data_IF_164508899545
#
_entry.id   IF_164508899545
#
_cell.length_a   1.000
_cell.length_b   1.000
_cell.length_c   1.000
_cell.angle_alpha   90.00
_cell.angle_beta   90.00
_cell.angle_gamma   90.00
#
_symmetry.space_group_name_H-M   'P 1'
#
loop_
_entity.id
_entity.type
_entity.pdbx_description
1 polymer ?
#
# COMPACT_ATOMS: atom_id res chain seq x y z
N UNK A 1 2.16 -18.40 -7.33
CA UNK A 1 2.88 -17.77 -8.17
C UNK A 1 2.93 -16.33 -7.69
N UNK A 2 2.04 -15.38 -6.80
CA UNK A 2 2.24 -13.95 -6.86
C UNK A 2 3.21 -14.05 -5.05
N UNK A 3 3.52 -15.31 -4.30
CA UNK A 3 3.86 -15.62 -3.23
C UNK A 3 5.06 -15.41 -3.01
N UNK A 4 6.10 -15.63 -4.35
CA UNK A 4 7.45 -15.58 -4.79
C UNK A 4 7.57 -14.47 -4.51
N UNK A 5 8.99 -14.91 -3.53
CA UNK A 5 9.90 -13.88 -3.23
C UNK A 5 11.07 -12.65 -4.68
N UNK A 6 10.97 -13.29 -5.79
CA UNK A 6 10.99 -12.90 -6.77
C UNK A 6 10.32 -12.32 -7.49
N UNK A 7 9.06 -12.06 -7.46
CA UNK A 7 7.82 -12.09 -8.08
C UNK A 7 7.64 -10.58 -6.73
N UNK A 8 7.56 -10.57 -5.67
CA UNK A 8 7.74 -9.15 -4.65
C UNK A 8 8.55 -8.68 -4.40
N UNK A 9 9.82 -9.00 -4.72
CA UNK A 9 10.67 -8.07 -4.87
C UNK A 9 10.98 -7.12 -6.01
N UNK A 10 10.48 -7.60 -7.16
CA UNK A 10 10.14 -7.04 -8.67
C UNK A 10 8.87 -6.11 -8.63
N UNK A 11 8.16 -6.43 -7.83
CA UNK A 11 6.46 -5.52 -7.94
C UNK A 11 7.17 -4.52 -7.06
N UNK A 12 7.74 -4.76 -5.36
CA UNK A 12 8.42 -3.70 -4.92
C UNK A 12 9.54 -2.38 -5.38
N UNK A 13 10.09 -3.17 -6.18
CA UNK A 13 11.45 -2.11 -7.01
C UNK A 13 10.26 -1.37 -8.29
N UNK A 14 10.02 -1.89 -8.69
CA UNK A 14 8.56 -1.27 -9.54
C UNK A 14 7.60 -0.42 -8.56
N UNK A 15 7.16 -0.85 -8.12
CA UNK A 15 5.90 -0.04 -7.38
C UNK A 15 6.55 1.18 -6.88
N UNK A 16 7.77 1.08 -6.28
CA UNK A 16 8.65 2.43 -5.53
C UNK A 16 8.76 3.71 -6.25
N UNK A 17 9.01 3.32 -7.62
CA UNK A 17 8.77 4.58 -8.59
C UNK A 17 7.78 5.57 -8.58
N UNK A 18 6.71 4.94 -8.07
CA UNK A 18 5.18 5.33 -8.12
C UNK A 18 4.96 6.45 -7.05
N UNK A 19 5.27 5.53 -5.82
CA UNK A 19 4.72 5.96 -4.47
C UNK A 19 5.99 6.72 -3.73
N UNK A 20 6.91 7.22 -4.15
CA UNK A 20 7.84 8.01 -3.94
C UNK A 20 7.56 9.34 -3.75
N UNK A 21 7.71 9.61 -2.25
CA UNK A 21 7.10 11.31 -2.29
C UNK A 21 5.75 11.22 -1.91
N UNK A 22 5.10 10.64 -2.08
CA UNK A 22 3.67 10.67 -1.88
C UNK A 22 2.77 10.77 -0.57
N UNK A 23 1.99 11.68 -0.33
CA UNK A 23 1.58 11.96 0.56
C UNK A 23 0.22 10.78 1.09
N UNK A 24 0.11 10.46 1.98
CA UNK A 24 -1.30 9.78 2.54
C UNK A 24 -2.23 10.42 3.07
N UNK A 25 -3.66 10.60 2.37
CA UNK A 25 -4.48 11.78 2.83
C UNK A 25 -5.75 10.51 3.55
N UNK A 26 -5.51 9.31 2.97
CA UNK A 26 -6.22 8.56 4.01
C UNK A 26 -6.13 7.24 3.80
N UNK A 27 -6.22 6.51 5.25
CA UNK A 27 -5.85 4.74 5.24
C UNK A 27 -7.65 4.30 5.54
N UNK A 28 -7.74 3.12 4.75
CA UNK A 28 -9.04 2.61 4.53
C UNK A 28 -9.41 1.40 4.20
N UNK A 29 -10.52 0.55 4.89
CA UNK A 29 -10.94 -0.35 4.28
C UNK A 29 -12.28 -0.41 4.03
N UNK A 30 -12.64 -0.57 2.67
CA UNK A 30 -14.06 -0.77 2.00
C UNK A 30 -14.16 -2.56 1.63
N UNK A 31 -13.71 -3.09 1.12
CA UNK A 31 -13.66 -4.39 0.69
C UNK A 31 -13.10 -5.39 2.04
N UNK A 32 -13.52 -6.65 1.95
CA UNK A 32 -13.11 -7.32 2.64
C UNK A 32 -11.43 -8.18 2.34
N UNK A 33 -10.53 -8.07 3.16
CA UNK A 33 -9.20 -8.14 3.18
C UNK A 33 -8.22 -7.14 1.99
N UNK A 34 -8.84 -6.01 2.03
CA UNK A 34 -8.25 -5.03 1.58
C UNK A 34 -8.16 -4.20 2.11
N UNK A 35 -7.02 -3.48 2.42
CA UNK A 35 -6.42 -2.39 2.61
C UNK A 35 -5.99 -1.27 1.74
N UNK A 36 -6.24 0.26 1.70
CA UNK A 36 -6.44 1.14 0.76
C UNK A 36 -5.46 2.79 1.42
N UNK A 37 -4.73 3.16 0.64
CA UNK A 37 -3.61 3.89 1.41
C UNK A 37 -4.25 5.20 0.19
N UNK A 38 -4.99 6.22 0.11
CA UNK A 38 -5.04 6.97 -0.68
C UNK A 38 -3.87 8.16 -0.66
N UNK A 39 -3.12 8.08 -1.95
CA UNK A 39 -1.91 8.38 -2.22
C UNK A 39 -2.34 9.28 -3.71
N UNK A 40 -3.16 10.55 -3.84
CA UNK A 40 -3.22 10.94 -4.84
C UNK A 40 -2.21 11.92 -5.53
N UNK A 41 -2.42 11.99 -6.82
CA UNK A 41 -1.54 12.86 -7.73
C UNK A 41 -1.65 14.04 -8.10
N UNK A 42 -1.13 14.80 -8.68
CA UNK A 42 -1.98 16.08 -9.40
C UNK A 42 -2.53 15.55 -11.19
N UNK A 43 -1.99 14.17 -11.45
CA UNK A 43 -2.54 13.90 -13.12
C UNK A 43 -3.60 12.59 -12.44
N UNK A 44 -3.63 12.09 -11.30
CA UNK A 44 -4.37 11.01 -10.40
C UNK A 44 -5.09 10.95 -9.52
N UNK A 45 -5.89 11.87 -8.90
CA UNK A 45 -6.68 12.50 -7.70
C UNK A 45 -7.55 11.36 -6.94
N UNK A 46 -7.81 10.19 -7.90
CA UNK A 46 -8.16 9.15 -6.95
C UNK A 46 -6.92 7.89 -7.17
N UNK A 47 -6.06 8.55 -6.90
CA UNK A 47 -4.65 7.28 -6.99
C UNK A 47 -4.92 6.91 -5.56
N UNK A 48 -5.00 5.35 -5.97
CA UNK A 48 -4.40 4.15 -4.38
C UNK A 48 -3.51 3.20 -4.45
N UNK A 49 -2.68 3.41 -3.16
CA UNK A 49 -2.21 2.01 -3.05
C UNK A 49 -3.33 0.74 -2.22
N UNK A 50 -2.92 -0.83 -2.95
CA UNK A 50 -3.89 -1.41 -2.55
C UNK A 50 -3.08 -2.50 -1.91
N UNK A 51 -3.67 -3.01 -0.64
CA UNK A 51 -2.32 -4.26 -0.33
C UNK A 51 -3.77 -5.30 0.60
N UNK A 52 -3.56 -6.45 -0.06
CA UNK A 52 -4.92 -7.99 0.25
C UNK A 52 -4.31 -8.50 1.38
N UNK A 53 -4.64 -8.42 2.69
CA UNK A 53 -4.38 -8.91 3.65
C UNK A 53 -4.87 -10.50 3.72
N UNK A 54 -5.61 -10.86 2.75
CA UNK A 54 -6.18 -12.17 2.19
C UNK A 54 -4.37 -13.37 2.15
N UNK A 55 -4.02 -14.12 3.34
CA UNK A 55 -3.07 -15.21 2.89
C UNK A 55 -3.14 -15.75 1.22
N UNK A 56 -4.46 -15.87 1.40
CA UNK A 56 -4.57 -16.67 0.00
C UNK A 56 -4.14 -16.07 -0.86
N UNK A 57 -4.42 -14.79 -1.38
CA UNK A 57 -4.27 -13.96 -2.62
C UNK A 57 -3.48 -12.65 -2.16
N UNK A 58 -1.97 -12.63 -1.82
CA UNK A 58 -1.37 -11.46 -1.31
C UNK A 58 -0.94 -11.04 -2.60
N UNK A 59 -0.94 -9.21 -2.83
CA UNK A 59 -0.96 -8.47 -3.47
C UNK A 59 -0.86 -6.86 -3.25
N UNK A 60 0.06 -6.20 -3.84
CA UNK A 60 0.29 -4.66 -3.95
C UNK A 60 0.47 -4.18 -5.13
N UNK A 61 -0.59 -3.34 -5.59
CA UNK A 61 -0.73 -2.03 -6.65
C UNK A 61 -1.17 -1.11 -6.41
N UNK A 62 -0.61 -0.53 -7.27
CA UNK A 62 -0.95 1.26 -7.07
C UNK A 62 -2.67 0.93 -8.73
N UNK A 63 -3.70 1.30 -7.85
CA UNK A 63 -5.14 1.98 -8.99
C UNK A 63 -5.16 3.45 -8.84
N UNK A 64 -5.31 3.80 -10.26
CA UNK A 64 -5.11 5.29 -10.72
C UNK A 64 -6.33 5.83 -10.41
N UNK A 65 -7.40 5.15 -10.54
CA UNK A 65 -8.72 5.61 -10.28
C UNK A 65 -9.27 4.30 -9.12
N UNK A 66 -9.84 4.53 -8.53
CA UNK A 66 -10.60 4.33 -7.85
C UNK A 66 -11.37 4.90 -6.72
N UNK A 67 -12.49 4.72 -6.62
CA UNK A 67 -13.93 5.69 -5.51
C UNK A 67 -13.59 4.95 -4.33
N UNK A 68 -13.46 5.64 -3.17
CA UNK A 68 -14.09 5.53 -1.59
C UNK A 68 -15.54 5.38 -1.60
N UNK A 69 -15.66 4.27 -0.78
CA UNK A 69 -17.30 4.11 -1.23
C UNK A 69 -17.80 5.12 -0.01
N UNK A 70 -19.09 5.88 0.04
CA UNK A 70 -19.95 6.55 1.12
C UNK A 70 -20.31 5.86 2.35
N UNK A 71 -20.26 4.57 1.94
CA UNK A 71 -20.88 3.74 3.25
C UNK A 71 -20.12 2.45 3.84
N UNK A 72 -19.77 1.88 5.44
CA UNK A 72 -19.22 0.29 5.39
C UNK A 72 -17.86 0.74 5.31
N UNK A 73 -17.15 1.98 5.57
CA UNK A 73 -15.86 2.24 5.28
C UNK A 73 -15.55 2.05 6.97
N UNK A 74 -13.97 1.22 7.13
CA UNK A 74 -13.48 1.42 8.20
C UNK A 74 -11.92 2.13 8.36
N UNK A 75 -11.72 3.03 9.19
CA UNK A 75 -10.22 3.90 8.83
C UNK A 75 -9.38 3.08 9.70
N UNK A 76 -8.08 3.27 9.40
CA UNK A 76 -7.27 2.80 10.03
C UNK A 76 -5.73 3.63 9.63
N UNK A 77 -5.11 3.54 10.62
CA UNK A 77 -3.75 4.48 10.94
C UNK A 77 -3.60 5.94 10.36
N UNK A 78 -4.83 6.46 11.64
CA UNK A 78 -4.47 7.78 11.82
C UNK A 78 -3.40 8.95 11.96
N UNK A 79 -2.19 8.05 12.74
CA UNK A 79 -0.80 8.33 12.74
C UNK A 79 -0.07 8.81 11.61
N UNK A 80 -0.31 7.87 10.40
CA UNK A 80 0.37 8.39 9.11
C UNK A 80 -0.65 9.34 8.26
N UNK A 81 -1.51 9.62 8.53
CA UNK A 81 -1.84 10.65 7.58
C UNK A 81 -1.36 12.02 7.63
N UNK A 82 -1.33 12.54 6.02
CA UNK A 82 -0.26 13.56 6.06
C UNK A 82 1.63 13.18 6.28
N UNK A 83 1.36 11.48 6.01
CA UNK A 83 3.11 11.50 6.09
C UNK A 83 3.03 11.15 4.48
N UNK A 84 4.47 11.64 4.22
CA UNK A 84 5.46 11.12 3.06
C UNK A 84 5.94 9.32 3.10
N UNK A 85 5.05 8.91 2.02
CA UNK A 85 5.98 7.79 1.51
C UNK A 85 7.42 7.64 1.30
N UNK A 86 8.08 7.73 1.94
CA UNK A 86 10.22 7.55 2.06
C UNK A 86 10.36 6.56 0.86
N UNK A 87 9.72 5.75 1.27
CA UNK A 87 10.43 3.87 0.41
C UNK A 87 9.60 3.50 0.78
N UNK A 88 10.11 1.58 -0.24
CA UNK A 88 8.90 1.08 0.02
C UNK A 88 10.20 -0.63 0.01
N UNK A 89 10.35 -1.15 0.77
CA UNK A 89 11.37 -2.67 0.56
C UNK A 89 11.20 -3.95 0.98
N UNK A 90 11.69 -4.88 0.63
CA UNK A 90 11.43 -6.35 1.19
C UNK A 90 12.62 -6.65 1.73
N UNK A 91 12.05 -7.46 2.90
CA UNK A 91 13.49 -7.84 3.80
C UNK A 91 13.81 -8.83 2.98
N UNK A 92 15.48 -9.22 3.39
CA UNK A 92 16.16 -9.83 1.70
C UNK A 92 15.92 -11.26 1.76
N UNK A 93 15.25 -12.19 2.96
CA UNK A 93 15.56 -13.03 3.16
C UNK A 93 13.55 -13.73 3.68
N UNK A 94 12.62 -12.92 3.58
CA UNK A 94 11.29 -12.93 3.89
C UNK A 94 10.38 -11.82 3.22
N UNK A 95 9.58 -12.52 2.67
CA UNK A 95 8.52 -12.06 2.24
C UNK A 95 7.87 -10.95 3.16
N UNK A 96 8.43 -10.01 4.07
CA UNK A 96 7.85 -9.22 4.48
C UNK A 96 8.34 -7.58 3.94
N UNK A 97 7.40 -7.15 3.33
CA UNK A 97 7.34 -5.54 3.26
C UNK A 97 7.32 -4.71 3.56
N UNK A 98 8.54 -3.51 4.18
CA UNK A 98 8.28 -2.66 4.82
C UNK A 98 7.95 -1.69 3.41
N UNK A 99 6.94 -0.63 4.25
CA UNK A 99 6.40 0.82 3.92
C UNK A 99 7.04 1.68 4.87
N UNK A 100 8.39 2.61 4.07
CA UNK A 100 8.65 3.24 5.20
C UNK A 100 8.17 4.88 5.46
N UNK A 101 7.59 6.13 5.95
CA UNK A 101 6.85 6.62 5.67
C UNK A 101 8.03 7.85 6.72
N UNK A 102 7.56 9.27 6.99
CA UNK A 102 8.19 10.15 8.20
C UNK A 102 7.83 9.38 9.40
N UNK A 103 9.02 9.18 10.21
CA UNK A 103 9.00 8.71 11.23
C UNK A 103 7.77 7.34 11.68
N UNK A 104 7.28 7.30 10.98
CA UNK A 104 6.48 5.63 11.17
C UNK A 104 7.50 4.66 9.85
N UNK A 105 6.51 2.76 10.38
CA UNK A 105 6.67 1.96 9.57
C UNK A 105 6.28 1.38 9.45
N UNK A 106 5.17 0.74 8.48
CA UNK A 106 4.26 -0.45 8.15
C UNK A 106 4.80 -1.54 7.62
N UNK A 107 3.87 -2.52 8.13
CA UNK A 107 5.12 -3.67 7.81
C UNK A 107 3.86 -4.92 7.05
N UNK A 108 4.07 -4.94 6.15
CA UNK A 108 3.09 -6.22 5.55
C UNK A 108 3.91 -7.61 5.25
N UNK A 109 3.74 -8.62 5.92
CA UNK A 109 3.44 -9.89 5.93
C UNK A 109 2.83 -10.68 5.25
N UNK A 110 3.93 -11.33 3.98
CA UNK A 110 3.04 -12.42 2.79
C UNK A 110 3.35 -13.54 3.44
N UNK A 111 1.97 -14.37 3.81
CA UNK A 111 2.27 -15.94 4.00
C UNK A 111 2.04 -16.69 3.04
#
# INVERSE_FOLDING_TARGET
>A
MFKNYFYLLRSIRELNKFILDTEILDCFSQEKNNLFFSIPTNDFPLRHLIISTNPNSPYIFIKNEHRKAKKNVVHFFPEVIHKRINNLTIAENDRIIKIQLENYNIYYSVR
#
